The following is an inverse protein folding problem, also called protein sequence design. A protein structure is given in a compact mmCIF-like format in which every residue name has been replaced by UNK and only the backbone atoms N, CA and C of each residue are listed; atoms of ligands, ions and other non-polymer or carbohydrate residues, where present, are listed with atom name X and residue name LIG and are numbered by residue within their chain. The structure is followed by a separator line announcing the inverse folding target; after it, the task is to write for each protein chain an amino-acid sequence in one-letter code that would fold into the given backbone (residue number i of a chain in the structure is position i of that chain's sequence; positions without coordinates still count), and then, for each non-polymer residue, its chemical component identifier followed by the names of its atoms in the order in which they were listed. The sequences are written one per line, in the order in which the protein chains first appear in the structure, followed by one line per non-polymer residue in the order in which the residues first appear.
data_IF_103016825763
#
_entry.id   IF_103016825763
#
_cell.length_a   1.000
_cell.length_b   1.000
_cell.length_c   1.000
_cell.angle_alpha   90.00
_cell.angle_beta   90.00
_cell.angle_gamma   90.00
#
_symmetry.space_group_name_H-M   'P 1'
#
loop_
_entity.id
_entity.type
_entity.pdbx_description
1 polymer ?
#
# COMPACT_ATOMS: atom_id res chain seq x y z
N UNK A 1 -33.17 1.36 28.67
CA UNK A 1 -32.54 1.96 27.46
C UNK A 1 -31.14 1.15 27.37
N UNK A 2 -31.15 0.45 26.29
CA UNK A 2 -29.93 -0.40 26.05
C UNK A 2 -28.68 0.57 25.52
N UNK A 3 -27.43 0.63 25.55
CA UNK A 3 -26.66 1.32 25.61
C UNK A 3 -26.32 1.17 23.99
N UNK A 4 -26.59 2.31 23.29
CA UNK A 4 -26.25 1.95 21.97
C UNK A 4 -24.61 2.28 21.89
N UNK A 5 -24.23 1.22 21.14
CA UNK A 5 -22.79 1.30 21.23
C UNK A 5 -22.39 1.62 19.92
N UNK A 6 -21.55 2.76 19.69
CA UNK A 6 -20.97 4.08 18.81
C UNK A 6 -19.65 3.82 19.14
N UNK A 7 -19.14 3.22 17.96
CA UNK A 7 -17.52 3.40 17.80
C UNK A 7 -17.07 4.91 17.63
N UNK A 8 -15.75 5.67 17.72
CA UNK A 8 -15.24 5.83 16.93
C UNK A 8 -14.96 6.36 15.84
N UNK A 9 -15.11 7.50 15.07
CA UNK A 9 -14.42 6.87 13.84
C UNK A 9 -13.08 7.06 13.76
N UNK A 10 -12.10 7.55 14.35
CA UNK A 10 -10.50 7.05 14.56
C UNK A 10 -10.48 5.64 14.73
N UNK A 11 -11.19 4.87 15.71
CA UNK A 11 -11.82 3.39 16.02
C UNK A 11 -11.99 2.37 14.85
N UNK A 12 -12.83 3.16 13.78
CA UNK A 12 -13.27 2.53 12.60
C UNK A 12 -12.25 2.16 11.43
N UNK A 13 -11.03 3.36 11.61
CA UNK A 13 -9.95 4.20 10.26
C UNK A 13 -8.75 3.12 10.99
N UNK A 14 -8.62 2.54 12.35
CA UNK A 14 -7.70 1.82 12.98
C UNK A 14 -8.30 0.33 12.61
N UNK A 15 -9.44 -0.18 12.46
CA UNK A 15 -10.24 -1.63 12.05
C UNK A 15 -9.31 -1.72 10.91
N UNK A 16 -10.23 -0.62 9.85
CA UNK A 16 -9.65 -0.86 8.25
C UNK A 16 -8.00 -0.92 8.13
N UNK A 17 -7.83 0.16 8.59
CA UNK A 17 -5.97 -0.67 8.24
C UNK A 17 -5.21 -1.82 9.18
N UNK A 18 -6.19 -1.85 10.38
CA UNK A 18 -5.41 -3.18 10.75
C UNK A 18 -6.00 -4.21 9.77
N UNK A 19 -7.16 -4.75 9.53
CA UNK A 19 -7.88 -5.76 8.64
C UNK A 19 -7.24 -5.88 7.13
N UNK A 20 -6.80 -4.55 6.60
CA UNK A 20 -6.11 -4.63 5.32
C UNK A 20 -4.99 -4.81 5.40
N UNK A 21 -4.14 -4.56 6.64
CA UNK A 21 -2.62 -4.81 7.14
C UNK A 21 -2.36 -6.80 7.67
N UNK A 22 -3.33 -6.87 8.50
CA UNK A 22 -3.11 -8.21 8.49
C UNK A 22 -3.25 -9.34 7.57
N UNK A 23 -4.48 -8.91 6.43
CA UNK A 23 -4.64 -9.28 5.03
C UNK A 23 -3.74 -9.82 4.10
N UNK A 24 -3.02 -8.47 4.02
CA UNK A 24 -1.78 -8.60 3.48
C UNK A 24 0.01 -9.07 4.04
N UNK A 25 -0.09 -8.72 5.21
CA UNK A 25 1.21 -9.06 5.97
C UNK A 25 2.24 -10.06 5.24
N UNK A 26 1.10 -11.54 5.25
CA UNK A 26 1.96 -12.78 4.89
C UNK A 26 1.88 -13.08 3.41
N UNK A 27 1.44 -11.65 2.52
CA UNK A 27 1.27 -12.52 1.03
C UNK A 27 2.44 -11.47 0.57
N UNK A 28 2.73 -12.13 -0.11
CA UNK A 28 3.66 -11.26 -1.26
C UNK A 28 3.35 -11.81 -2.86
N UNK A 29 4.12 -10.72 -3.51
CA UNK A 29 3.47 -10.28 -5.12
C UNK A 29 4.18 -10.15 -5.84
N UNK A 30 5.14 -10.66 -6.79
CA UNK A 30 5.60 -10.26 -8.07
C UNK A 30 4.29 -9.14 -9.02
N UNK A 31 4.96 -7.97 -9.59
CA UNK A 31 4.51 -7.37 -10.50
C UNK A 31 4.75 -7.12 -11.54
N UNK A 32 4.24 -7.47 -12.38
CA UNK A 32 4.80 -6.43 -14.09
C UNK A 32 4.50 -5.54 -13.96
N UNK A 33 5.89 -4.12 -14.63
CA UNK A 33 5.20 -3.34 -14.46
C UNK A 33 6.97 -2.62 -15.60
N UNK A 34 6.39 -1.82 -16.07
CA UNK A 34 7.23 -0.96 -16.84
C UNK A 34 7.80 0.05 -16.05
N UNK A 35 9.46 0.48 -16.56
CA UNK A 35 10.59 1.81 -15.29
C UNK A 35 10.04 2.80 -16.59
N UNK A 36 9.09 4.04 -15.53
CA UNK A 36 9.34 5.52 -16.39
C UNK A 36 9.96 6.02 -16.01
N UNK A 37 11.13 6.02 -14.47
CA UNK A 37 11.77 7.10 -14.18
C UNK A 37 12.97 6.26 -13.13
N UNK A 38 14.22 6.73 -13.13
CA UNK A 38 15.33 6.46 -12.41
C UNK A 38 15.44 7.48 -11.54
N UNK A 39 15.62 7.61 -10.35
CA UNK A 39 16.63 8.85 -9.64
C UNK A 39 17.08 8.13 -8.93
N UNK A 40 19.10 8.57 -8.80
CA UNK A 40 19.90 8.40 -7.28
C UNK A 40 19.87 9.41 -6.64
N UNK A 41 20.00 9.09 -5.17
CA UNK A 41 19.89 10.17 -4.26
C UNK A 41 21.05 9.88 -3.70
N UNK A 42 22.24 10.52 -4.09
CA UNK A 42 23.92 9.88 -3.62
C UNK A 42 24.18 10.55 -2.34
N UNK A 43 23.65 10.73 -1.66
CA UNK A 43 23.42 11.96 -0.37
C UNK A 43 23.29 10.33 0.60
N UNK A 44 21.65 10.18 -0.21
CA UNK A 44 21.03 8.55 1.02
C UNK A 44 21.69 7.49 0.35
N UNK A 45 22.47 7.25 -0.90
CA UNK A 45 22.92 5.79 -1.75
C UNK A 45 21.65 5.35 -1.40
N UNK A 46 20.37 5.82 -1.83
CA UNK A 46 18.84 5.33 -2.07
C UNK A 46 18.94 5.59 -3.42
N UNK A 47 18.32 4.32 -4.41
CA UNK A 47 17.90 4.65 -6.08
C UNK A 47 16.31 3.95 -5.64
N UNK A 48 15.41 5.24 -6.29
CA UNK A 48 14.21 5.31 -6.31
C UNK A 48 13.82 4.90 -7.87
N UNK A 49 12.56 4.41 -7.93
CA UNK A 49 12.06 3.69 -9.58
C UNK A 49 10.47 4.02 -9.51
N UNK A 50 10.28 5.00 -10.44
CA UNK A 50 8.63 5.27 -10.84
C UNK A 50 8.27 3.89 -12.02
N UNK A 51 7.25 3.58 -11.58
CA UNK A 51 6.41 2.01 -11.89
C UNK A 51 5.14 2.35 -12.79
N UNK A 52 4.99 2.23 -13.71
CA UNK A 52 3.57 1.87 -14.73
C UNK A 52 3.18 0.69 -14.65
N UNK A 53 2.35 0.55 -14.75
CA UNK A 53 1.00 -0.97 -15.50
C UNK A 53 1.72 -1.39 -16.73
N UNK A 54 2.33 -2.04 -16.71
CA UNK A 54 2.31 -2.77 -18.38
C UNK A 54 1.82 -3.17 -18.93
N UNK A 55 1.25 -2.61 -20.07
CA UNK A 55 0.57 -2.71 -21.45
C UNK A 55 0.48 -4.05 -21.23
N UNK A 56 -0.88 -4.51 -21.52
CA UNK A 56 -0.71 -5.66 -22.52
C UNK A 56 -0.85 -5.63 -23.48
N UNK A 57 0.41 -6.10 -24.46
CA UNK A 57 0.09 -6.26 -25.90
C UNK A 57 -0.26 -7.82 -25.89
N UNK A 58 -1.91 -8.11 -26.24
CA UNK A 58 -2.15 -9.24 -27.09
C UNK A 58 -1.51 -9.75 -27.91
#
# INVERSE_FOLDING_TARGET
MKPQHYIRLSALNDMIHDTISARFASQRFWVLADITNHSYKADKKIHYFELVEKAQNG
#
